data_IF_272209948970
#
_entry.id   IF_272209948970
#
_cell.length_a   1.000
_cell.length_b   1.000
_cell.length_c   1.000
_cell.angle_alpha   90.00
_cell.angle_beta   90.00
_cell.angle_gamma   90.00
#
_symmetry.space_group_name_H-M   'P 1'
#
loop_
_entity.id
_entity.type
_entity.pdbx_description
1 polymer ?
#
# COMPACT_ATOMS: atom_id res chain seq x y z
N UNK A 1 -50.53 -17.33 -38.11
CA UNK A 1 -49.33 -17.53 -36.55
C UNK A 1 -48.21 -16.98 -36.76
N UNK A 2 -47.47 -16.45 -36.96
CA UNK A 2 -45.80 -16.10 -37.21
C UNK A 2 -45.23 -15.47 -35.70
N UNK A 3 -44.59 -16.15 -35.20
CA UNK A 3 -43.51 -15.88 -33.60
C UNK A 3 -42.89 -14.33 -34.36
N UNK A 4 -43.02 -13.24 -33.15
CA UNK A 4 -41.70 -12.32 -33.49
C UNK A 4 -41.72 -12.36 -31.65
N UNK A 5 -40.56 -12.76 -30.85
CA UNK A 5 -39.84 -12.21 -29.84
C UNK A 5 -39.21 -10.84 -30.22
N UNK A 6 -39.24 -9.98 -29.70
CA UNK A 6 -38.31 -8.63 -29.54
C UNK A 6 -37.70 -8.65 -27.98
N UNK A 7 -36.59 -9.53 -27.79
CA UNK A 7 -35.41 -8.89 -27.68
C UNK A 7 -35.35 -7.62 -26.99
N UNK A 8 -35.22 -7.80 -25.47
CA UNK A 8 -34.63 -6.34 -24.33
C UNK A 8 -33.63 -5.69 -24.88
N UNK A 9 -32.91 -5.28 -25.33
CA UNK A 9 -32.24 -4.31 -25.29
C UNK A 9 -31.33 -3.90 -24.00
N UNK A 10 -30.67 -4.62 -23.59
CA UNK A 10 -29.86 -4.19 -21.92
C UNK A 10 -29.14 -3.11 -22.76
N UNK A 11 -29.39 -1.76 -22.61
CA UNK A 11 -28.39 -0.49 -22.63
C UNK A 11 -27.36 -1.27 -21.73
N UNK A 12 -26.01 -1.46 -22.12
CA UNK A 12 -24.82 -0.99 -21.34
C UNK A 12 -24.29 0.13 -21.24
N UNK A 13 -24.97 1.05 -19.98
CA UNK A 13 -23.72 2.15 -19.59
C UNK A 13 -22.74 2.08 -18.89
N UNK A 14 -21.67 2.39 -19.88
CA UNK A 14 -20.47 2.01 -19.62
C UNK A 14 -20.05 2.96 -18.28
N UNK A 15 -19.77 2.88 -16.71
CA UNK A 15 -19.64 3.58 -16.11
C UNK A 15 -17.89 3.69 -15.86
N UNK A 16 -17.73 5.41 -16.41
CA UNK A 16 -16.71 5.79 -16.71
C UNK A 16 -16.55 5.91 -14.83
N UNK A 17 -15.43 5.04 -14.10
CA UNK A 17 -14.79 5.11 -13.06
C UNK A 17 -14.43 6.45 -12.70
N UNK A 18 -14.79 7.65 -12.34
CA UNK A 18 -13.67 8.74 -12.05
C UNK A 18 -13.50 8.66 -10.86
N UNK A 19 -12.10 7.91 -10.80
CA UNK A 19 -11.38 7.69 -10.08
C UNK A 19 -11.13 8.99 -8.96
N UNK A 20 -11.88 9.28 -8.51
CA UNK A 20 -11.72 10.71 -7.46
C UNK A 20 -10.28 10.37 -6.34
N UNK A 21 -9.33 10.77 -6.83
CA UNK A 21 -7.93 11.08 -6.46
C UNK A 21 -8.23 11.86 -5.31
N UNK A 22 -8.13 11.30 -4.49
CA UNK A 22 -8.51 11.68 -2.85
C UNK A 22 -6.97 11.30 -2.04
N UNK A 23 -6.34 12.35 -1.70
CA UNK A 23 -5.43 12.28 -0.69
C UNK A 23 -5.20 11.64 0.91
N UNK A 24 -6.84 11.78 1.35
CA UNK A 24 -7.38 10.67 1.79
C UNK A 24 -7.59 9.27 1.93
N UNK A 25 -7.70 9.15 0.59
CA UNK A 25 -7.88 7.13 -0.13
C UNK A 25 -6.91 7.10 -0.43
N UNK A 26 -5.70 7.60 -0.96
CA UNK A 26 -4.42 6.80 -0.87
C UNK A 26 -4.14 7.01 -0.30
N UNK A 27 -3.51 5.32 -0.03
CA UNK A 27 -2.61 4.91 1.79
C UNK A 27 -1.26 4.71 1.31
N UNK A 28 0.08 5.13 2.08
CA UNK A 28 0.65 4.17 2.29
C UNK A 28 1.20 3.45 3.12
N UNK A 29 1.47 2.41 2.84
CA UNK A 29 2.03 1.01 3.77
C UNK A 29 3.47 0.95 4.45
N UNK A 30 3.95 1.58 5.79
CA UNK A 30 5.26 1.77 6.00
C UNK A 30 5.59 0.34 7.19
N UNK A 31 6.48 -0.17 6.58
CA UNK A 31 7.19 -1.73 6.59
C UNK A 31 8.59 -1.50 7.73
N UNK A 32 8.10 -1.33 8.74
CA UNK A 32 9.04 -1.39 10.09
C UNK A 32 9.24 -2.65 10.18
N UNK A 33 10.77 -3.08 10.45
CA UNK A 33 11.47 -4.29 10.76
C UNK A 33 11.62 -4.47 12.38
N UNK A 34 10.70 -5.55 12.29
CA UNK A 34 10.61 -6.11 14.38
C UNK A 34 11.73 -6.87 14.39
N UNK A 35 12.64 -8.27 13.18
CA UNK A 35 13.29 -8.34 13.73
C UNK A 35 14.59 -7.56 12.49
N UNK A 36 15.41 -7.48 13.01
CA UNK A 36 16.59 -6.66 12.65
C UNK A 36 16.99 -5.11 12.57
N UNK A 37 17.71 -4.22 12.42
CA UNK A 37 17.64 -2.84 12.58
C UNK A 37 16.96 -2.34 11.33
N UNK A 38 16.92 -2.57 9.91
CA UNK A 38 16.86 -2.03 8.68
C UNK A 38 16.05 -3.15 7.67
N UNK A 39 15.68 -2.50 6.81
CA UNK A 39 15.17 -3.51 5.26
C UNK A 39 16.41 -3.59 4.49
N UNK A 40 16.57 -4.97 4.41
CA UNK A 40 17.31 -5.30 3.63
C UNK A 40 17.01 -4.99 2.77
N UNK A 41 18.34 -5.23 1.27
CA UNK A 41 18.07 -4.74 -0.05
C UNK A 41 16.82 -6.21 -0.95
N UNK A 42 17.27 -7.27 -0.51
CA UNK A 42 16.33 -8.27 -0.46
C UNK A 42 14.76 -8.32 -0.16
N UNK A 43 14.55 -7.97 1.00
CA UNK A 43 13.10 -7.61 1.33
C UNK A 43 12.60 -6.45 0.43
N UNK A 44 12.99 -4.88 0.56
CA UNK A 44 12.76 -4.05 -0.22
C UNK A 44 12.28 -4.63 -2.07
N UNK A 45 13.74 -5.55 -2.13
CA UNK A 45 13.00 -5.77 -3.39
C UNK A 45 12.02 -6.94 -3.59
N UNK A 46 11.74 -8.13 -2.97
CA UNK A 46 10.29 -8.49 -2.59
C UNK A 46 9.26 -7.99 -1.93
N UNK A 47 8.90 -7.17 -1.76
CA UNK A 47 8.25 -5.82 -1.25
C UNK A 47 7.75 -5.18 -2.40
N UNK A 48 8.46 -4.54 -2.91
CA UNK A 48 8.29 -3.64 -4.27
C UNK A 48 7.90 -4.95 -5.83
N UNK A 49 7.97 -5.80 -5.97
CA UNK A 49 7.92 -6.81 -6.65
C UNK A 49 8.06 -6.52 -8.23
N UNK A 50 9.06 -5.44 -7.99
CA UNK A 50 9.83 -4.65 -9.13
C UNK A 50 11.07 -3.88 -8.80
N UNK A 51 12.15 -4.28 -9.22
CA UNK A 51 13.92 -3.75 -9.10
C UNK A 51 13.96 -2.14 -8.87
N UNK A 52 12.68 -2.09 -8.56
CA UNK A 52 13.38 -0.26 -8.19
C UNK A 52 14.14 -0.33 -6.88
N UNK A 53 15.49 -0.89 -6.90
CA UNK A 53 16.39 -1.01 -5.67
C UNK A 53 17.15 0.97 -5.43
N UNK A 54 16.42 1.64 -4.53
CA UNK A 54 17.04 2.78 -4.70
C UNK A 54 18.35 2.69 -4.30
N UNK A 55 19.06 3.22 -4.16
CA UNK A 55 20.77 3.44 -3.94
C UNK A 55 20.77 4.12 -2.77
N UNK A 56 19.63 3.55 -2.21
CA UNK A 56 19.57 4.50 -0.60
C UNK A 56 20.38 3.90 0.73
N UNK A 57 20.79 4.93 1.32
CA UNK A 57 21.44 4.14 2.90
C UNK A 57 20.44 2.64 3.17
N UNK A 58 20.73 1.69 3.74
CA UNK A 58 19.87 0.72 5.09
C UNK A 58 18.92 1.85 5.67
N UNK A 59 17.87 1.89 5.17
CA UNK A 59 16.55 2.33 5.31
C UNK A 59 16.08 1.60 7.15
N UNK A 60 15.06 2.45 7.80
CA UNK A 60 14.91 1.61 8.92
C UNK A 60 13.42 1.73 8.84
N UNK A 61 12.56 1.90 7.51
CA UNK A 61 11.50 1.46 7.18
C UNK A 61 11.51 1.18 5.27
N UNK A 62 10.52 0.59 5.19
CA UNK A 62 10.23 0.38 3.57
C UNK A 62 8.48 1.38 3.90
N UNK A 63 8.24 2.26 2.75
CA UNK A 63 7.02 2.87 2.27
C UNK A 63 6.85 2.11 0.85
N UNK A 64 5.70 1.88 0.49
CA UNK A 64 5.16 1.34 -0.38
C UNK A 64 3.73 2.19 -0.75
N UNK A 65 3.39 2.50 -2.04
CA UNK A 65 2.04 3.74 -2.33
C UNK A 65 1.19 2.58 -3.00
N UNK A 66 -0.14 2.96 -2.13
CA UNK A 66 -1.38 2.19 -2.77
C UNK A 66 -2.00 2.83 -3.04
N UNK A 67 -2.69 2.43 -4.18
CA UNK A 67 -4.29 3.64 -4.94
C UNK A 67 -5.43 3.62 -3.81
N UNK A 68 -5.51 2.44 -3.26
CA UNK A 68 -6.28 2.75 -1.86
C UNK A 68 -6.17 1.92 -1.00
N UNK A 69 -6.61 1.84 -0.08
CA UNK A 69 -6.27 1.29 1.56
C UNK A 69 -6.64 -0.37 1.37
N UNK A 70 -7.87 -0.54 0.76
CA UNK A 70 -8.08 -1.55 0.21
C UNK A 70 -7.18 -2.62 -0.25
N UNK A 71 -6.34 -2.22 -1.68
CA UNK A 71 -4.87 -2.68 -2.39
C UNK A 71 -4.41 -3.43 -1.19
N UNK A 72 -3.96 -2.31 -0.63
CA UNK A 72 -3.05 -2.01 0.43
C UNK A 72 -2.76 -3.74 1.71
N UNK A 73 -4.59 -3.55 2.31
CA UNK A 73 -5.01 -4.49 2.87
C UNK A 73 -4.91 -6.12 1.83
N UNK A 74 -5.03 -6.43 1.04
CA UNK A 74 -5.15 -7.36 0.45
C UNK A 74 -3.34 -7.79 0.01
N UNK A 75 -2.48 -6.55 -0.30
CA UNK A 75 -1.31 -6.86 -0.55
C UNK A 75 -0.62 -7.27 0.69
N UNK A 76 -0.92 -6.73 1.78
CA UNK A 76 -0.70 -7.56 3.25
C UNK A 76 -1.10 -9.34 3.44
N UNK A 77 -2.31 -8.87 3.23
CA UNK A 77 -2.69 -11.05 3.69
C UNK A 77 -2.57 -11.20 2.52
N UNK A 78 -2.31 -11.29 1.40
CA UNK A 78 -1.29 -12.44 0.30
C UNK A 78 -0.50 -12.46 0.51
N UNK A 79 0.72 -11.97 1.14
CA UNK A 79 1.97 -12.05 0.69
C UNK A 79 2.19 -13.30 1.12
N UNK A 80 3.17 -13.73 0.10
CA UNK A 80 3.91 -15.07 0.32
C UNK A 80 5.36 -14.95 -0.10
N UNK A 81 5.84 -13.71 -0.10
CA UNK A 81 6.95 -13.65 -0.41
C UNK A 81 8.13 -13.88 1.12
N UNK A 82 9.29 -14.47 0.76
CA UNK A 82 10.07 -15.21 1.73
C UNK A 82 11.02 -13.49 1.67
N UNK A 83 10.69 -12.81 3.24
CA UNK A 83 11.62 -12.36 4.17
C UNK A 83 12.96 -12.54 4.97
N UNK A 84 14.01 -11.80 5.13
CA UNK A 84 15.24 -12.22 5.78
C UNK A 84 14.36 -11.39 7.00
N UNK A 85 13.46 -10.47 7.41
CA UNK A 85 13.49 -9.83 8.48
C UNK A 85 11.52 -9.78 8.45
N UNK A 86 11.07 -9.86 9.92
CA UNK A 86 9.47 -9.90 9.67
C UNK A 86 9.15 -8.11 10.05
N UNK A 87 7.98 -7.59 9.48
CA UNK A 87 7.42 -6.57 9.43
C UNK A 87 6.72 -6.38 10.16
N UNK A 88 6.45 -4.93 10.89
CA UNK A 88 5.37 -4.37 11.28
C UNK A 88 5.08 -3.22 10.35
N UNK A 89 3.47 -3.71 9.37
CA UNK A 89 3.03 -2.53 8.82
C UNK A 89 1.86 -2.18 9.19
N UNK A 90 1.74 -0.53 8.98
CA UNK A 90 0.91 0.29 9.29
C UNK A 90 0.65 1.10 8.09
N UNK A 91 -0.95 1.60 8.14
CA UNK A 91 -0.84 2.52 7.20
C UNK A 91 -1.18 3.87 7.38
N UNK A 92 -0.96 4.84 6.36
CA UNK A 92 -1.21 6.33 6.46
C UNK A 92 -1.57 7.02 5.38
N UNK A 93 -2.43 8.00 5.25
CA UNK A 93 -2.72 8.47 4.54
C UNK A 93 -1.64 9.42 3.37
N UNK A 94 -1.50 9.72 2.18
CA UNK A 94 -0.74 10.37 1.68
C UNK A 94 -0.09 11.91 1.81
N UNK A 95 -1.23 12.69 2.63
CA UNK A 95 -1.30 13.82 3.05
C UNK A 95 0.04 14.03 4.16
N UNK A 96 -0.32 12.44 5.01
CA UNK A 96 0.36 12.20 6.41
C UNK A 96 1.94 11.79 5.83
N UNK A 97 1.94 11.09 5.04
CA UNK A 97 3.72 10.90 4.31
C UNK A 97 3.85 12.23 3.82
N UNK A 98 3.40 13.28 3.30
CA UNK A 98 4.32 14.28 2.94
C UNK A 98 4.39 15.15 3.12
N UNK A 99 3.46 15.34 4.89
CA UNK A 99 4.21 15.91 6.00
C UNK A 99 4.93 15.75 6.94
N UNK A 100 5.77 14.22 6.64
CA UNK A 100 6.48 13.62 7.39
C UNK A 100 7.82 14.35 7.36
N UNK A 101 8.46 14.48 7.97
CA UNK A 101 9.98 14.78 7.95
C UNK A 101 10.82 13.62 7.74
N UNK A 102 11.09 13.53 6.78
CA UNK A 102 12.45 12.42 6.77
C UNK A 102 13.88 12.81 6.67
N UNK A 103 14.52 12.18 7.56
CA UNK A 103 16.10 12.37 7.97
C UNK A 103 16.28 10.33 7.47
N UNK A 104 17.54 10.62 6.48
CA UNK A 104 18.16 9.63 5.91
C UNK A 104 18.96 8.51 7.02
N UNK A 105 18.14 7.39 7.25
CA UNK A 105 18.92 6.28 8.15
C UNK A 105 18.05 6.34 9.50
N UNK A 106 17.33 7.46 9.64
CA UNK A 106 16.31 7.73 10.70
C UNK A 106 14.80 6.86 10.57
N UNK A 107 14.14 6.25 11.70
CA UNK A 107 12.56 5.94 11.54
C UNK A 107 11.82 7.28 11.86
N UNK A 108 11.00 7.67 10.31
CA UNK A 108 10.47 9.53 10.80
C UNK A 108 9.41 9.06 11.98
N UNK A 109 8.88 10.20 12.78
CA UNK A 109 7.62 10.00 13.28
C UNK A 109 6.53 10.20 12.70
N UNK A 110 6.04 9.28 11.85
CA UNK A 110 4.92 9.20 11.06
C UNK A 110 3.53 9.71 12.38
N UNK A 111 2.97 10.74 11.76
CA UNK A 111 1.60 11.43 12.31
C UNK A 111 0.29 10.77 12.08
N UNK A 112 0.32 9.42 12.76
CA UNK A 112 -0.95 8.06 13.06
C UNK A 112 -1.69 8.72 13.79
N UNK A 113 -3.45 8.63 13.43
CA UNK A 113 -3.96 9.13 13.88
C UNK A 113 -4.65 7.47 15.00
N UNK A 114 -5.12 8.23 16.07
CA UNK A 114 -5.56 6.83 17.53
C UNK A 114 -5.58 5.52 16.34
N UNK A 115 -6.60 6.01 15.50
CA UNK A 115 -7.24 4.66 15.12
C UNK A 115 -6.17 3.92 13.79
N UNK A 116 -5.11 4.84 13.64
CA UNK A 116 -4.33 3.92 12.81
C UNK A 116 -3.53 3.30 13.46
N UNK A 117 -3.07 3.49 14.34
CA UNK A 117 -2.29 3.45 16.06
C UNK A 117 -2.53 1.83 16.53
N UNK A 118 -3.98 1.72 16.05
CA UNK A 118 -4.22 0.39 16.61
C UNK A 118 -4.67 -0.54 15.48
N UNK A 119 -4.68 -0.30 14.54
CA UNK A 119 -4.46 -0.70 12.86
C UNK A 119 -3.20 -0.85 12.58
N UNK A 120 -2.78 -2.23 13.32
CA UNK A 120 -1.12 -3.02 13.32
C UNK A 120 -1.15 -4.51 12.52
N UNK A 121 -0.72 -4.24 11.46
CA UNK A 121 -0.47 -5.50 10.82
C UNK A 121 0.98 -5.97 10.52
N UNK A 122 1.54 -7.48 10.48
CA UNK A 122 2.49 -8.14 9.99
C UNK A 122 2.84 -9.01 9.21
N UNK A 123 3.57 -8.74 8.59
CA UNK A 123 4.17 -9.88 7.38
C UNK A 123 6.06 -10.30 8.19
#
# INVERSE_FOLDING_TARGET
>A
MRHTEKTVQKTMATIKKHSEFSPYKVHWAIFTPTTGKVVTKKDEKTLSGHSYVTKAKAMKYYAKHFNTKEDALEFIQNFNGKLENKYKVRLLTDKQFGMTKITVGELPEFSFTDKQLKEVYYI
#
